data_IF_807534513244
#
_entry.id   IF_807534513244
#
_cell.length_a   1.000
_cell.length_b   1.000
_cell.length_c   1.000
_cell.angle_alpha   90.00
_cell.angle_beta   90.00
_cell.angle_gamma   90.00
#
_symmetry.space_group_name_H-M   'P 1'
#
loop_
_entity.id
_entity.type
_entity.pdbx_description
1 polymer ?
#
# COMPACT_ATOMS: atom_id res chain seq x y z
N UNK A 1 19.45 -12.70 -4.14
CA UNK A 1 19.24 -12.22 -3.04
C UNK A 1 20.13 -11.35 -2.63
N UNK A 2 19.90 -9.46 -2.92
CA UNK A 2 21.26 -8.58 -3.31
C UNK A 2 21.45 -7.86 -2.10
N UNK A 3 19.99 -7.20 -1.55
CA UNK A 3 20.33 -6.20 0.41
C UNK A 3 18.91 -6.58 1.14
N UNK A 4 19.05 -6.26 2.14
CA UNK A 4 17.61 -5.98 3.16
C UNK A 4 18.07 -4.30 3.57
N UNK A 5 16.58 -4.49 3.46
CA UNK A 5 15.76 -2.74 3.62
C UNK A 5 15.66 -2.99 5.09
N UNK A 6 16.01 -1.88 5.58
CA UNK A 6 15.17 -1.63 7.11
C UNK A 6 14.29 -0.29 6.99
N UNK A 7 13.51 0.01 7.10
CA UNK A 7 12.04 1.09 6.47
C UNK A 7 11.83 1.45 8.22
N UNK A 8 11.62 2.61 8.72
CA UNK A 8 11.22 3.21 10.04
C UNK A 8 10.15 4.02 9.81
N UNK A 9 8.91 3.70 10.18
CA UNK A 9 8.00 4.32 9.91
C UNK A 9 7.45 5.22 11.25
N UNK A 10 7.49 6.46 11.58
CA UNK A 10 6.51 7.42 12.27
C UNK A 10 5.19 7.53 11.90
N UNK A 11 4.45 7.08 12.81
CA UNK A 11 2.76 8.22 12.53
C UNK A 11 2.68 8.51 13.68
N UNK A 12 2.40 10.02 13.30
CA UNK A 12 1.70 10.85 14.02
C UNK A 12 0.00 11.14 14.37
N UNK A 13 -0.65 10.97 15.40
CA UNK A 13 -1.97 11.21 15.26
C UNK A 13 -2.02 12.18 16.89
N UNK A 14 -2.32 13.75 16.73
CA UNK A 14 -2.34 14.28 17.45
C UNK A 14 -1.06 14.16 18.85
N UNK A 15 -0.85 14.05 19.54
CA UNK A 15 0.07 14.20 20.73
C UNK A 15 0.80 12.64 20.77
N UNK A 16 -0.27 11.86 19.73
CA UNK A 16 0.79 10.52 20.03
C UNK A 16 1.27 9.63 18.70
N UNK A 17 2.42 9.64 19.12
CA UNK A 17 3.56 9.39 18.14
C UNK A 17 3.63 7.60 18.03
N UNK A 18 3.50 6.52 17.07
CA UNK A 18 3.54 5.34 16.60
C UNK A 18 4.91 5.30 16.12
N UNK A 19 5.59 4.14 16.51
CA UNK A 19 7.04 3.72 15.39
C UNK A 19 6.57 2.24 15.09
N UNK A 20 7.08 2.27 13.43
CA UNK A 20 6.82 1.08 13.39
C UNK A 20 8.27 0.90 12.05
N UNK A 21 8.56 -0.72 12.51
CA UNK A 21 9.74 -1.16 11.71
C UNK A 21 9.69 -2.31 11.13
N UNK A 22 9.87 -2.02 9.73
CA UNK A 22 9.58 -3.31 8.30
C UNK A 22 10.64 -3.57 7.82
N UNK A 23 10.85 -4.91 7.68
CA UNK A 23 12.18 -5.05 6.62
C UNK A 23 11.69 -5.60 5.23
N UNK A 24 12.78 -5.18 4.48
CA UNK A 24 12.32 -5.95 3.17
C UNK A 24 13.57 -6.94 2.98
N UNK A 25 13.49 -7.54 1.99
CA UNK A 25 14.38 -8.23 1.05
C UNK A 25 14.24 -7.68 -0.85
N UNK A 26 15.27 -7.56 -0.87
CA UNK A 26 15.23 -6.88 -1.99
C UNK A 26 16.41 -7.29 -3.33
N UNK A 27 15.66 -6.89 -4.42
CA UNK A 27 16.81 -7.35 -5.61
C UNK A 27 17.32 -6.01 -6.34
N UNK A 28 17.01 -4.84 -5.52
CA UNK A 28 17.35 -3.51 -6.35
C UNK A 28 18.61 -3.32 -6.27
N UNK A 29 19.97 -2.19 -7.14
CA UNK A 29 20.76 -2.14 -6.94
C UNK A 29 21.36 -0.86 -6.51
N UNK A 30 20.17 -0.20 -6.28
CA UNK A 30 20.76 1.18 -5.71
C UNK A 30 21.24 1.18 -4.35
N UNK A 31 22.17 1.83 -4.15
CA UNK A 31 22.39 1.82 -2.99
C UNK A 31 22.16 3.49 -2.07
N UNK A 32 21.70 4.45 -2.72
CA UNK A 32 20.75 5.13 -2.90
C UNK A 32 19.61 5.13 -1.71
N UNK A 33 19.63 5.62 -0.47
CA UNK A 33 18.70 5.26 0.85
C UNK A 33 17.40 6.38 0.76
N UNK A 34 17.17 7.60 -0.31
CA UNK A 34 16.25 7.55 -0.93
C UNK A 34 15.27 7.31 -1.67
N UNK A 35 15.82 6.34 -2.53
CA UNK A 35 15.33 5.87 -3.79
C UNK A 35 15.14 4.03 -3.49
N UNK A 36 15.91 3.91 -2.22
CA UNK A 36 15.08 2.69 -1.75
C UNK A 36 13.82 3.19 -0.79
N UNK A 37 14.09 4.02 -0.12
CA UNK A 37 12.30 4.38 0.54
C UNK A 37 11.00 5.09 -0.42
N UNK A 38 11.69 5.64 -1.51
CA UNK A 38 10.63 5.49 -2.47
C UNK A 38 10.03 4.24 -3.19
N UNK A 39 10.86 2.96 -3.60
CA UNK A 39 10.25 1.87 -3.83
C UNK A 39 9.51 1.47 -2.62
N UNK A 40 10.26 1.20 -1.34
CA UNK A 40 9.73 0.85 -0.43
C UNK A 40 7.72 1.46 0.04
N UNK A 41 7.70 2.73 -0.42
CA UNK A 41 7.08 3.64 0.27
C UNK A 41 6.08 3.46 -1.27
N UNK A 42 6.19 3.35 -2.30
CA UNK A 42 5.39 2.89 -3.47
C UNK A 42 4.37 1.76 -3.64
N UNK A 43 5.45 0.61 -3.11
CA UNK A 43 5.32 -0.36 -2.93
C UNK A 43 3.98 -0.63 -1.46
N UNK A 44 4.12 0.54 -0.93
CA UNK A 44 2.70 0.61 0.20
C UNK A 44 1.50 1.40 -0.82
N UNK A 45 1.39 2.16 -1.43
CA UNK A 45 0.43 2.98 -1.94
C UNK A 45 -0.53 1.30 -3.02
N UNK A 46 0.23 0.57 -3.73
CA UNK A 46 -0.31 -0.74 -4.11
C UNK A 46 -1.54 -1.11 -2.83
N UNK A 47 -1.13 -1.77 -1.81
CA UNK A 47 -1.94 -1.79 -0.58
C UNK A 47 -2.75 -1.03 -0.44
N UNK A 48 -2.51 0.31 0.36
CA UNK A 48 -3.80 1.25 0.39
C UNK A 48 -4.34 1.40 -0.62
N UNK A 49 -4.16 1.72 -2.04
CA UNK A 49 -4.68 1.84 -3.14
C UNK A 49 -5.81 0.97 -3.49
N UNK A 50 -5.21 0.10 -4.05
CA UNK A 50 -5.78 -1.24 -4.78
C UNK A 50 -6.47 -1.69 -3.67
N UNK A 51 -5.54 -2.60 -2.50
CA UNK A 51 -6.66 -3.65 -1.81
C UNK A 51 -7.62 -3.26 -0.95
N UNK A 52 -7.80 -2.04 -0.51
CA UNK A 52 -8.37 -1.15 0.62
C UNK A 52 -9.95 -0.84 -0.39
N UNK A 53 -9.95 -0.70 -1.94
CA UNK A 53 -10.82 -0.47 -2.88
C UNK A 53 -11.60 -1.77 -3.38
N UNK A 54 -10.67 -2.89 -3.09
CA UNK A 54 -11.51 -4.27 -3.23
C UNK A 54 -12.10 -4.89 -1.97
N UNK A 55 -11.38 -4.27 -0.99
CA UNK A 55 -11.69 -5.03 0.22
C UNK A 55 -13.70 -4.40 0.40
N UNK A 56 -13.30 -2.62 1.13
CA UNK A 56 -14.20 -2.01 0.64
C UNK A 56 -15.40 -1.68 -0.03
N UNK A 57 -14.67 -1.38 -1.15
CA UNK A 57 -15.75 -1.07 -1.83
C UNK A 57 -16.05 -1.93 -3.00
N UNK A 58 -15.66 -3.32 -3.46
CA UNK A 58 -15.81 -4.45 -3.57
C UNK A 58 -16.07 -5.73 -2.73
N UNK A 59 -16.53 -5.44 -1.69
CA UNK A 59 -16.98 -6.07 -0.64
C UNK A 59 -15.86 -7.53 -0.38
N UNK A 60 -14.99 -7.77 -1.41
CA UNK A 60 -13.83 -8.91 -1.81
C UNK A 60 -13.84 -9.64 -0.19
N UNK A 61 -13.53 -8.97 1.13
CA UNK A 61 -13.29 -9.81 2.22
C UNK A 61 -14.37 -9.90 2.99
N UNK A 62 -15.85 -9.58 2.22
CA UNK A 62 -17.15 -9.92 2.71
C UNK A 62 -17.58 -11.39 1.60
N UNK A 63 -17.15 -11.75 0.65
CA UNK A 63 -17.72 -12.39 -0.38
C UNK A 63 -17.13 -14.05 -0.55
N UNK A 64 -18.69 -14.05 -0.28
CA UNK A 64 -19.31 -16.12 0.12
C UNK A 64 -18.96 -16.85 -0.82
N UNK A 65 -18.07 -16.85 -1.74
CA UNK A 65 -18.35 -17.25 -2.92
C UNK A 65 -16.77 -18.25 -2.20
N UNK A 66 -17.46 -19.59 -2.73
CA UNK A 66 -16.33 -20.76 -2.32
C UNK A 66 -16.48 -22.05 -2.97
N UNK A 67 -16.95 -21.72 -4.44
CA UNK A 67 -17.21 -22.70 -5.22
C UNK A 67 -16.09 -22.87 -6.81
N UNK A 68 -15.62 -24.07 -6.11
CA UNK A 68 -14.27 -23.87 -7.58
C UNK A 68 -13.54 -23.02 -7.35
N UNK A 69 -12.97 -22.39 -8.46
CA UNK A 69 -11.98 -21.21 -8.61
C UNK A 69 -12.92 -19.64 -8.82
N UNK A 70 -14.18 -19.76 -8.08
CA UNK A 70 -15.05 -18.87 -8.06
C UNK A 70 -14.31 -17.83 -7.14
N UNK A 71 -13.58 -17.71 -6.17
CA UNK A 71 -12.96 -16.48 -6.00
C UNK A 71 -12.10 -15.87 -6.36
N UNK A 72 -11.09 -16.37 -7.29
CA UNK A 72 -10.13 -16.15 -8.35
C UNK A 72 -10.77 -15.33 -9.52
N UNK A 73 -11.62 -16.14 -10.22
CA UNK A 73 -12.41 -15.47 -10.49
C UNK A 73 -12.95 -14.31 -10.99
N UNK A 74 -13.64 -14.15 -9.69
CA UNK A 74 -14.27 -12.61 -9.20
C UNK A 74 -12.99 -11.64 -8.82
N UNK A 75 -12.21 -12.22 -7.93
CA UNK A 75 -10.98 -11.06 -7.94
C UNK A 75 -10.46 -10.54 -9.22
N UNK A 76 -10.42 -11.10 -9.99
CA UNK A 76 -9.87 -10.65 -11.57
C UNK A 76 -11.05 -9.91 -12.38
N UNK A 77 -11.98 -10.14 -12.16
CA UNK A 77 -13.18 -9.24 -12.47
C UNK A 77 -12.85 -8.02 -11.52
N UNK A 78 -13.10 -8.32 -10.51
CA UNK A 78 -13.06 -6.65 -9.24
C UNK A 78 -12.05 -6.06 -10.08
N UNK A 79 -10.53 -6.63 -10.16
CA UNK A 79 -9.76 -5.69 -10.83
C UNK A 79 -10.07 -5.06 -12.03
N UNK A 80 -10.43 -5.63 -12.58
CA UNK A 80 -10.44 -4.98 -14.60
C UNK A 80 -11.83 -4.09 -14.13
N UNK A 81 -12.73 -4.22 -13.35
CA UNK A 81 -13.93 -3.15 -13.30
C UNK A 81 -13.04 -2.24 -12.48
N UNK A 82 -12.42 -2.24 -11.64
CA UNK A 82 -12.11 -1.18 -10.93
C UNK A 82 -10.76 -0.37 -11.68
N UNK A 83 -9.96 -0.92 -12.67
CA UNK A 83 -9.59 -0.45 -13.58
C UNK A 83 -10.13 0.41 -14.48
N UNK A 84 -11.48 -0.26 -15.32
CA UNK A 84 -12.19 0.88 -16.02
C UNK A 84 -12.56 1.99 -15.54
N UNK A 85 -13.39 1.85 -14.04
CA UNK A 85 -14.07 3.05 -13.38
C UNK A 85 -12.31 4.11 -13.18
N UNK A 86 -11.08 3.63 -13.04
CA UNK A 86 -10.13 4.58 -12.83
C UNK A 86 -10.01 5.53 -14.38
N UNK A 87 -10.32 4.90 -15.49
CA UNK A 87 -10.49 5.23 -16.59
C UNK A 87 -10.86 6.47 -17.06
N UNK A 88 -12.55 5.86 -16.58
CA UNK A 88 -13.81 6.50 -17.17
C UNK A 88 -13.71 8.49 -16.41
N UNK A 89 -13.22 8.99 -17.36
CA UNK A 89 -13.20 10.41 -17.12
C UNK A 89 -14.58 11.28 -17.23
N UNK A 90 -15.87 10.68 -17.69
CA UNK A 90 -16.41 11.28 -17.84
C UNK A 90 -17.79 11.52 -17.09
N UNK A 91 -17.93 10.36 -15.81
CA UNK A 91 -18.36 10.95 -14.68
C UNK A 91 -17.72 11.47 -13.85
N UNK A 92 -17.17 12.19 -12.82
CA UNK A 92 -16.39 12.70 -11.78
C UNK A 92 -18.11 12.50 -10.67
N UNK A 93 -18.54 11.39 -10.74
CA UNK A 93 -18.86 10.78 -9.33
C UNK A 93 -18.26 10.63 -8.46
N UNK A 94 -17.11 11.35 -7.44
CA UNK A 94 -16.60 11.05 -6.42
C UNK A 94 -16.41 9.61 -5.53
N UNK A 95 -16.34 8.71 -5.84
CA UNK A 95 -16.27 7.83 -4.94
C UNK A 95 -15.53 8.40 -4.12
N UNK A 96 -15.95 9.29 -3.05
CA UNK A 96 -15.69 9.50 -2.07
C UNK A 96 -15.08 8.61 -0.64
N UNK A 97 -13.71 7.90 -1.45
CA UNK A 97 -12.89 7.08 -0.35
C UNK A 97 -11.91 7.92 0.22
N UNK A 98 -12.31 9.40 0.91
CA UNK A 98 -11.37 10.06 2.13
C UNK A 98 -12.49 10.49 2.53
N UNK A 99 -13.06 9.53 4.22
CA UNK A 99 -13.01 9.86 5.05
C UNK A 99 -11.54 10.59 5.68
N UNK A 100 -11.20 11.38 5.20
CA UNK A 100 -10.40 12.09 6.01
C UNK A 100 -10.19 11.69 7.28
N UNK A 101 -9.29 11.17 8.15
CA UNK A 101 -9.40 11.28 9.25
C UNK A 101 -9.41 12.37 9.93
N UNK A 102 -9.97 13.24 10.91
CA UNK A 102 -10.20 14.38 11.46
C UNK A 102 -8.91 14.77 11.15
N UNK A 103 -8.92 16.47 11.05
CA UNK A 103 -7.62 17.32 10.64
C UNK A 103 -7.14 17.74 11.91
N UNK A 104 -6.62 16.13 12.54
CA UNK A 104 -5.07 16.64 13.25
C UNK A 104 -3.91 16.73 12.22
N UNK A 105 -3.27 17.33 12.16
CA UNK A 105 -1.99 17.38 11.29
C UNK A 105 -1.43 15.49 11.62
N UNK A 106 -1.76 15.51 10.30
CA UNK A 106 -0.94 13.60 10.79
C UNK A 106 0.32 13.40 9.63
N UNK A 107 1.14 14.21 10.58
CA UNK A 107 2.49 13.72 9.53
C UNK A 107 3.01 13.08 9.33
N UNK A 108 3.42 12.16 8.61
CA UNK A 108 4.05 10.89 8.42
C UNK A 108 5.41 10.64 8.07
N UNK A 109 6.45 10.80 8.55
CA UNK A 109 7.78 10.49 7.98
C UNK A 109 8.45 9.31 8.06
N UNK A 110 9.05 8.88 7.31
CA UNK A 110 9.76 7.50 6.98
C UNK A 110 11.21 7.99 6.71
N UNK A 111 12.25 7.11 7.95
CA UNK A 111 13.38 7.09 7.71
C UNK A 111 13.87 5.95 7.08
N UNK A 112 14.54 5.92 5.93
CA UNK A 112 15.09 4.60 5.37
C UNK A 112 16.81 4.12 6.09
N UNK A 113 17.19 3.20 7.13
CA UNK A 113 17.86 2.86 7.62
C UNK A 113 18.88 2.21 6.98
N UNK A 114 20.01 2.40 6.13
CA UNK A 114 20.46 0.72 5.22
C UNK A 114 21.75 0.19 6.38
N UNK A 115 20.74 -1.22 6.49
CA UNK A 115 21.10 -2.35 6.93
C UNK A 115 22.19 -3.02 6.26
N UNK A 116 23.37 -2.01 5.10
CA UNK A 116 24.29 -2.98 5.36
C UNK A 116 24.44 -4.29 5.77
N UNK A 117 23.81 -5.49 5.53
CA UNK A 117 24.38 -6.85 5.89
C UNK A 117 24.81 -7.33 4.62
N UNK A 118 25.49 -7.15 3.81
CA UNK A 118 26.42 -8.16 2.95
C UNK A 118 26.36 -9.50 3.52
N UNK A 119 25.31 -10.30 2.77
CA UNK A 119 25.29 -11.61 3.10
C UNK A 119 26.67 -12.22 2.32
N UNK A 120 27.15 -13.28 3.26
CA UNK A 120 28.88 -13.80 2.41
C UNK A 120 28.08 -14.34 1.25
#
# INVERSE_FOLDING_TARGET
>A
MRCVIRVECERRIGAEATTQTQYHISSVETQQSEERARICRRHWSIENGLHWSLDVSFGEDNSRVRMGNGAEKLSRLRRMALNLLKLETSRKTASRTNASAPAGTTTTSSRCLELETRLP
#
